data_IF_044908026574
#
_entry.id   IF_044908026574
#
_cell.length_a   1.000
_cell.length_b   1.000
_cell.length_c   1.000
_cell.angle_alpha   90.00
_cell.angle_beta   90.00
_cell.angle_gamma   90.00
#
_symmetry.space_group_name_H-M   'P 1'
#
loop_
_entity.id
_entity.type
_entity.pdbx_description
1 polymer ?
#
# COMPACT_ATOMS: atom_id res chain seq x y z
N UNK A 1 -23.66 -2.42 17.04
CA UNK A 1 -22.97 -1.80 16.51
C UNK A 1 -21.52 -1.96 16.55
N UNK A 2 -20.86 -2.79 16.65
CA UNK A 2 -19.07 -2.27 16.72
C UNK A 2 -18.22 -3.62 16.45
N UNK A 3 -18.93 -4.34 15.42
CA UNK A 3 -18.04 -5.16 14.69
C UNK A 3 -17.25 -4.74 13.85
N UNK A 4 -17.17 -4.03 12.65
CA UNK A 4 -16.47 -3.48 12.06
C UNK A 4 -15.41 -2.19 12.56
N UNK A 5 -15.59 -1.98 13.59
CA UNK A 5 -14.41 -0.79 14.35
C UNK A 5 -13.82 -2.08 14.90
N UNK A 6 -13.81 -2.78 15.53
CA UNK A 6 -13.27 -4.05 16.02
C UNK A 6 -12.34 -5.02 15.65
N UNK A 7 -12.93 -5.51 14.22
CA UNK A 7 -12.38 -6.41 13.24
C UNK A 7 -11.48 -6.07 12.20
N UNK A 8 -12.11 -4.74 11.80
CA UNK A 8 -11.30 -3.56 10.46
C UNK A 8 -10.93 -2.51 11.15
N UNK A 9 -11.35 -1.42 11.52
CA UNK A 9 -10.61 -0.03 11.70
C UNK A 9 -9.47 -0.36 13.04
N UNK A 10 -10.00 -0.77 13.97
CA UNK A 10 -8.93 -1.10 15.46
C UNK A 10 -7.48 -1.47 14.85
N UNK A 11 -7.74 -3.08 14.45
CA UNK A 11 -6.23 -3.42 13.92
C UNK A 11 -5.47 -2.84 12.80
N UNK A 12 -5.98 -2.42 11.95
CA UNK A 12 -5.68 -1.45 10.99
C UNK A 12 -4.74 0.05 11.58
N UNK A 13 -5.65 0.66 12.01
CA UNK A 13 -4.97 1.34 13.31
C UNK A 13 -3.86 0.81 14.09
N UNK A 14 -3.93 0.30 14.84
CA UNK A 14 -2.76 -0.06 15.38
C UNK A 14 -1.63 -0.70 14.26
N UNK A 15 -1.99 -1.51 13.35
CA UNK A 15 -0.76 -1.65 12.70
C UNK A 15 -0.03 -0.47 12.18
N UNK A 16 -1.29 0.78 11.62
CA UNK A 16 -0.47 1.99 11.06
C UNK A 16 0.47 2.70 12.32
N UNK A 17 0.52 2.59 13.64
CA UNK A 17 1.18 2.94 14.79
C UNK A 17 2.47 1.89 15.02
N UNK A 18 2.51 0.72 14.43
CA UNK A 18 3.18 -0.20 14.79
C UNK A 18 4.30 0.18 13.51
N UNK A 19 3.88 0.43 12.10
CA UNK A 19 4.66 0.63 11.01
C UNK A 19 5.35 2.21 11.34
N UNK A 20 5.09 2.82 11.97
CA UNK A 20 5.87 3.78 12.35
C UNK A 20 6.62 4.21 13.25
N UNK A 21 6.56 2.44 14.38
CA UNK A 21 7.52 2.09 14.71
C UNK A 21 8.32 1.19 14.24
N UNK A 22 8.68 0.82 13.44
CA UNK A 22 9.26 0.17 12.21
C UNK A 22 8.79 -1.46 13.28
N UNK A 23 7.94 -1.83 13.13
CA UNK A 23 7.59 -2.94 13.89
C UNK A 23 7.05 -3.61 13.12
N UNK A 24 7.25 -4.30 11.51
CA UNK A 24 7.02 -4.94 10.69
C UNK A 24 5.88 -6.13 10.82
N UNK A 25 6.29 -6.98 11.60
CA UNK A 25 5.51 -8.19 12.35
C UNK A 25 5.05 -8.41 13.07
N UNK A 26 4.46 -6.90 13.69
CA UNK A 26 3.74 -6.40 14.92
C UNK A 26 2.20 -6.01 14.12
N UNK A 27 2.92 -5.13 13.13
CA UNK A 27 1.57 -5.13 11.72
C UNK A 27 1.10 -6.00 11.29
N UNK A 28 1.65 -7.20 10.79
CA UNK A 28 1.43 -8.00 10.08
C UNK A 28 0.25 -8.77 11.12
N UNK A 29 0.61 -9.02 12.33
CA UNK A 29 -0.28 -10.00 13.27
C UNK A 29 -1.39 -8.90 13.06
N UNK A 30 -1.68 -7.23 13.66
CA UNK A 30 -2.79 -7.02 13.93
C UNK A 30 -3.53 -7.24 12.23
N UNK A 31 -3.02 -6.78 11.45
CA UNK A 31 -3.85 -6.92 9.75
C UNK A 31 -4.35 -8.22 9.40
N UNK A 32 -4.17 -9.47 10.57
CA UNK A 32 -4.38 -10.66 10.16
C UNK A 32 -6.13 -10.32 10.37
N UNK A 33 -6.52 -10.05 11.62
CA UNK A 33 -8.10 -9.88 11.57
C UNK A 33 -9.09 -9.07 10.93
N UNK A 34 -8.50 -8.38 9.75
CA UNK A 34 -9.03 -7.33 8.98
C UNK A 34 -8.97 -8.11 7.42
N UNK A 35 -8.28 -8.88 7.40
CA UNK A 35 -8.47 -9.76 6.12
C UNK A 35 -9.63 -10.74 5.46
N UNK A 36 -10.53 -11.18 6.24
CA UNK A 36 -11.36 -11.62 6.01
C UNK A 36 -12.75 -9.99 5.36
N UNK A 37 -12.11 -9.19 5.78
CA UNK A 37 -13.24 -8.16 5.91
C UNK A 37 -12.62 -7.14 4.79
N UNK A 38 -11.04 -7.06 4.53
CA UNK A 38 -10.35 -6.29 3.56
C UNK A 38 -11.11 -5.33 2.18
N UNK A 39 -12.00 -6.75 1.72
CA UNK A 39 -13.15 -6.06 0.48
C UNK A 39 -14.31 -5.48 0.85
N UNK A 40 -14.85 -5.32 2.06
CA UNK A 40 -15.90 -4.83 2.70
C UNK A 40 -16.07 -3.35 2.31
N UNK A 41 -17.30 -2.44 2.56
CA UNK A 41 -17.33 -1.15 2.93
C UNK A 41 -17.82 -0.74 4.16
N UNK A 42 -16.55 -0.35 4.84
CA UNK A 42 -16.85 -0.86 6.35
C UNK A 42 -17.62 0.47 7.05
N UNK A 43 -18.61 0.54 7.67
CA UNK A 43 -18.87 1.95 8.43
C UNK A 43 -17.54 2.59 9.47
N UNK A 44 -17.92 3.74 9.89
CA UNK A 44 -18.78 4.90 9.03
C UNK A 44 -18.69 5.39 8.31
N UNK A 45 -17.60 5.09 7.07
CA UNK A 45 -17.17 5.17 6.25
C UNK A 45 -17.35 4.11 4.82
N UNK A 46 -18.23 4.99 4.14
CA UNK A 46 -18.43 4.15 2.81
C UNK A 46 -17.63 3.54 1.78
N UNK A 47 -16.33 3.58 2.18
CA UNK A 47 -15.56 3.36 1.42
C UNK A 47 -14.12 3.05 2.05
N UNK A 48 -14.44 1.02 1.82
CA UNK A 48 -13.46 0.13 2.50
C UNK A 48 -12.16 0.39 1.35
N UNK A 49 -11.47 1.12 1.56
CA UNK A 49 -10.42 1.53 0.67
C UNK A 49 -9.34 0.86 0.35
N UNK A 50 -9.34 -0.48 0.70
CA UNK A 50 -8.15 -1.49 1.13
C UNK A 50 -6.91 -0.99 1.79
N UNK A 51 -7.55 -0.14 2.78
CA UNK A 51 -6.07 0.42 4.14
C UNK A 51 -5.73 -0.91 4.28
N UNK A 52 -6.21 -1.54 4.82
CA UNK A 52 -5.96 -3.04 5.71
C UNK A 52 -4.38 -3.60 4.68
N UNK A 53 -4.87 -3.75 3.34
CA UNK A 53 -4.06 -4.32 2.41
C UNK A 53 -2.95 -3.40 2.13
N UNK A 54 -2.94 -2.53 2.03
CA UNK A 54 -1.88 -1.28 1.58
C UNK A 54 -0.96 -1.02 2.70
N UNK A 55 -1.82 -1.06 3.96
CA UNK A 55 -0.77 -1.27 5.39
C UNK A 55 0.15 -2.76 5.53
N UNK A 56 -0.30 -3.83 5.16
CA UNK A 56 0.12 -5.07 4.74
C UNK A 56 1.49 -5.15 3.66
N UNK A 57 0.77 -4.25 2.92
CA UNK A 57 2.20 -4.22 1.26
C UNK A 57 3.20 -3.36 2.18
N UNK A 58 2.81 -2.27 2.91
CA UNK A 58 3.98 -1.32 3.76
C UNK A 58 4.77 -2.35 4.34
N UNK A 59 4.04 -3.39 5.19
CA UNK A 59 4.32 -3.91 6.45
C UNK A 59 5.59 -4.89 5.62
N UNK A 60 5.31 -5.76 4.51
CA UNK A 60 6.19 -6.40 4.00
C UNK A 60 7.25 -6.11 3.38
N UNK A 61 7.21 -4.61 3.06
CA UNK A 61 8.51 -3.74 2.25
C UNK A 61 9.14 -3.47 3.27
N UNK A 62 8.81 -3.30 4.42
CA UNK A 62 9.66 -2.80 6.07
C UNK A 62 10.28 -4.53 6.29
N UNK A 63 9.49 -5.37 6.19
CA UNK A 63 10.38 -6.56 6.42
C UNK A 63 11.36 -7.15 5.28
N UNK A 64 11.31 -6.16 3.86
CA UNK A 64 12.33 -6.88 3.07
C UNK A 64 11.96 -8.02 1.81
N UNK A 65 10.11 -8.20 2.19
CA UNK A 65 9.63 -9.23 1.32
C UNK A 65 8.76 -8.99 0.31
N UNK A 66 9.76 -8.39 -0.85
CA UNK A 66 9.09 -8.15 -2.21
C UNK A 66 8.42 -8.44 -2.34
N UNK A 67 8.16 -10.20 -3.10
CA UNK A 67 6.90 -10.40 -3.48
C UNK A 67 5.85 -10.74 -2.87
N UNK A 68 6.05 -10.58 -1.23
CA UNK A 68 4.94 -10.64 -0.75
C UNK A 68 4.10 -9.35 -0.83
N UNK A 69 5.05 -7.62 -0.45
CA UNK A 69 4.69 -6.41 -0.46
C UNK A 69 3.75 -6.72 -2.21
N UNK A 70 4.71 -7.02 -3.11
CA UNK A 70 3.62 -6.70 -4.53
C UNK A 70 2.86 -7.49 -4.65
N UNK A 71 2.29 -8.81 -3.80
CA UNK A 71 0.57 -9.02 -3.62
C UNK A 71 -0.10 -8.63 -3.20
N UNK A 72 0.27 -7.60 -1.77
CA UNK A 72 -0.42 -7.19 -1.32
C UNK A 72 -0.88 -5.84 -1.96
N UNK A 73 0.05 -5.21 -2.83
CA UNK A 73 -0.03 -3.76 -3.50
C UNK A 73 -1.40 -3.86 -4.93
N UNK A 74 -0.90 -5.51 -5.46
CA UNK A 74 -1.86 -5.78 -6.52
C UNK A 74 -2.96 -6.05 -6.54
N UNK A 75 -3.59 -6.10 -5.06
CA UNK A 75 -4.82 -6.58 -4.57
C UNK A 75 -5.82 -5.32 -5.04
N UNK A 76 -5.01 -3.72 -4.72
CA UNK A 76 -5.63 -2.66 -4.77
C UNK A 76 -6.09 -2.39 -6.46
N UNK A 77 -5.07 -2.59 -7.15
CA UNK A 77 -5.26 -2.58 -9.10
C UNK A 77 -6.13 -3.22 -9.32
N UNK A 78 -6.33 -4.68 -8.50
CA UNK A 78 -7.48 -5.20 -9.22
C UNK A 78 -8.66 -5.22 -8.66
N UNK A 79 -8.95 -4.48 -8.03
CA UNK A 79 -10.32 -3.94 -6.94
C UNK A 79 -10.34 -2.64 -7.53
N UNK A 80 -9.97 -2.37 -8.17
CA UNK A 80 -10.35 -0.28 -8.76
C UNK A 80 -11.43 0.58 -8.07
N UNK A 81 -12.66 -0.89 -8.47
CA UNK A 81 -14.13 -0.45 -8.07
C UNK A 81 -14.38 -0.23 -6.27
N UNK A 82 -13.31 -0.81 -5.76
CA UNK A 82 -13.45 -0.71 -4.38
C UNK A 82 -12.46 0.37 -3.81
N UNK A 83 -11.23 0.79 -4.54
CA UNK A 83 -10.61 1.85 -4.72
C UNK A 83 -11.13 3.24 -4.89
N UNK A 84 -11.66 2.89 -6.00
CA UNK A 84 -12.40 4.54 -6.47
C UNK A 84 -11.38 5.73 -7.05
N UNK A 85 -11.25 6.89 -6.05
CA UNK A 85 -10.37 7.70 -6.44
C UNK A 85 -9.32 8.29 -4.81
N UNK A 86 -9.14 7.40 -4.26
CA UNK A 86 -8.48 7.25 -3.31
C UNK A 86 -6.72 7.18 -3.57
N UNK A 87 -5.95 7.77 -2.82
CA UNK A 87 -4.89 8.00 -2.89
C UNK A 87 -4.07 6.73 -2.81
N UNK A 88 -4.22 5.88 -2.41
CA UNK A 88 -3.87 4.48 -1.79
C UNK A 88 -3.92 3.64 -3.30
N UNK A 89 -5.08 3.89 -4.30
CA UNK A 89 -4.87 3.57 -5.70
C UNK A 89 -3.43 4.11 -6.67
N UNK A 90 -3.35 4.76 -6.29
CA UNK A 90 -2.08 5.56 -7.40
C UNK A 90 -0.56 5.34 -6.04
N UNK A 91 -0.89 5.29 -5.41
CA UNK A 91 0.05 4.49 -4.14
C UNK A 91 0.84 3.03 -4.40
N UNK A 92 -0.06 2.79 -4.86
CA UNK A 92 -0.06 0.91 -4.94
C UNK A 92 0.79 0.86 -6.06
N UNK A 93 0.69 1.73 -7.18
CA UNK A 93 1.74 1.88 -8.15
C UNK A 93 3.36 1.59 -7.79
N UNK A 94 3.12 3.02 -7.09
CA UNK A 94 4.76 3.11 -6.19
C UNK A 94 5.18 2.27 -5.18
N UNK A 95 3.86 1.35 -4.25
CA UNK A 95 4.35 0.61 -3.90
C UNK A 95 4.90 -0.89 -4.64
N UNK A 96 4.50 -1.45 -5.79
CA UNK A 96 4.44 -2.17 -6.37
C UNK A 96 6.28 -2.01 -6.89
N UNK A 97 6.62 -0.80 -7.17
CA UNK A 97 7.63 -0.68 -8.27
C UNK A 97 9.15 -0.72 -7.20
N UNK A 98 8.61 -0.09 -5.86
CA UNK A 98 9.54 -0.58 -4.78
C UNK A 98 9.53 -2.44 -4.23
N UNK A 99 8.54 -3.34 -4.33
CA UNK A 99 8.56 -4.19 -4.08
C UNK A 99 9.31 -5.61 -4.95
N UNK A 100 9.06 -4.61 -6.57
CA UNK A 100 9.75 -5.35 -7.70
C UNK A 100 11.50 -4.86 -7.64
N UNK A 101 11.90 -3.78 -7.33
CA UNK A 101 12.65 -3.29 -6.81
C UNK A 101 13.81 -4.16 -6.11
N UNK A 102 12.89 -4.12 -4.81
CA UNK A 102 13.03 -5.27 -3.39
C UNK A 102 13.66 -6.63 -3.88
N UNK A 103 12.89 -7.32 -4.76
CA UNK A 103 12.87 -8.50 -5.66
C UNK A 103 14.00 -8.78 -6.35
N UNK A 104 14.95 -7.31 -6.80
CA UNK A 104 15.42 -7.78 -8.11
C UNK A 104 15.08 -7.60 -9.51
N UNK A 105 13.44 -7.40 -9.81
CA UNK A 105 12.77 -7.35 -10.93
C UNK A 105 12.95 -6.31 -11.29
N UNK A 106 13.94 -5.53 -11.89
CA UNK A 106 14.11 -3.98 -12.60
C UNK A 106 13.45 -3.48 -13.37
N UNK A 107 12.78 -4.38 -14.26
CA UNK A 107 11.95 -4.22 -15.66
C UNK A 107 10.52 -3.42 -14.86
N UNK A 108 9.91 -4.77 -14.15
CA UNK A 108 8.74 -4.94 -13.81
C UNK A 108 9.16 -3.20 -12.64
N UNK A 109 9.58 -3.32 -11.70
CA UNK A 109 10.21 -1.68 -10.83
C UNK A 109 9.89 -0.59 -11.54
N UNK A 110 10.44 -0.63 -12.86
CA UNK A 110 10.64 1.01 -13.81
C UNK A 110 9.62 1.00 -14.36
N UNK A 111 8.83 -0.34 -14.55
CA UNK A 111 7.27 0.00 -15.33
C UNK A 111 6.48 0.50 -14.24
N UNK A 112 6.29 0.15 -12.72
CA UNK A 112 5.75 0.64 -12.05
C UNK A 112 5.66 2.30 -11.63
N UNK A 113 7.09 2.30 -11.72
CA UNK A 113 7.11 3.75 -10.96
C UNK A 113 6.66 4.83 -12.66
N UNK A 114 6.93 4.78 -13.84
CA UNK A 114 6.15 5.39 -14.58
C UNK A 114 4.72 5.01 -14.66
N UNK A 115 4.38 4.35 -14.75
CA UNK A 115 2.80 3.93 -14.05
C UNK A 115 2.36 4.94 -13.33
N UNK A 116 3.27 5.09 -12.16
CA UNK A 116 2.74 6.34 -10.77
C UNK A 116 3.03 7.72 -11.06
N UNK A 117 4.32 7.76 -11.84
CA UNK A 117 4.56 9.24 -12.63
C UNK A 117 3.41 9.53 -13.56
N UNK A 118 2.86 9.29 -14.31
CA UNK A 118 1.59 9.17 -15.07
C UNK A 118 0.42 9.74 -14.45
N UNK A 119 0.16 9.02 -13.34
CA UNK A 119 -0.75 9.41 -12.78
C UNK A 119 -0.66 10.47 -11.53
N UNK A 120 0.60 10.49 -11.39
CA UNK A 120 0.76 12.05 -10.25
C UNK A 120 1.50 13.36 -11.42
N UNK A 121 1.71 13.21 -12.33
CA UNK A 121 2.03 14.13 -13.67
C UNK A 121 1.51 15.70 -12.89
N UNK A 122 1.08 16.06 -12.59
CA UNK A 122 0.14 17.18 -12.06
C UNK A 122 0.08 17.45 -10.64
N UNK A 123 0.72 15.96 -10.05
CA UNK A 123 0.87 16.41 -8.23
C UNK A 123 1.55 17.63 -7.77
N UNK A 124 1.42 18.09 -6.89
CA UNK A 124 2.35 18.77 -6.22
C UNK A 124 3.99 18.65 -6.30
N UNK A 125 4.95 18.93 -7.18
CA UNK A 125 6.06 18.82 -7.56
C UNK A 125 7.05 18.90 -6.19
N UNK A 126 6.73 19.17 -5.38
CA UNK A 126 7.58 19.09 -3.82
C UNK A 126 6.99 18.55 -2.94
N UNK A 127 5.84 17.79 -3.43
CA UNK A 127 5.41 16.69 -2.45
C UNK A 127 6.79 15.69 -1.98
N UNK A 128 6.83 15.26 -0.68
CA UNK A 128 8.38 14.29 -0.96
C UNK A 128 8.36 13.14 -1.10
N UNK A 129 6.80 12.35 -0.98
CA UNK A 129 6.55 10.87 -1.77
C UNK A 129 6.99 10.79 -2.90
N UNK A 130 6.76 12.11 -4.30
CA UNK A 130 6.74 12.30 -5.61
C UNK A 130 8.40 12.16 -6.16
N UNK A 131 8.86 13.45 -5.15
CA UNK A 131 10.63 13.47 -4.65
C UNK A 131 11.64 12.14 -4.50
N UNK A 132 10.72 11.34 -3.70
CA UNK A 132 11.18 10.45 -3.43
C UNK A 132 11.33 9.21 -4.38
N UNK A 133 10.18 8.89 -4.99
CA UNK A 133 9.74 7.82 -5.82
C UNK A 133 10.86 8.19 -7.20
N UNK A 134 11.13 9.46 -7.93
CA UNK A 134 12.10 10.03 -8.55
C UNK A 134 13.83 9.35 -8.41
N UNK A 135 14.07 9.98 -7.08
CA UNK A 135 15.28 9.23 -6.73
C UNK A 135 15.29 7.81 -6.71
N UNK A 136 14.50 7.62 -6.16
CA UNK A 136 14.30 5.42 -6.23
C UNK A 136 14.24 5.17 -7.56
N UNK A 137 13.50 5.82 -8.71
CA UNK A 137 13.61 5.26 -10.30
C UNK A 137 15.09 5.24 -10.63
N UNK A 138 15.55 6.70 -10.18
CA UNK A 138 16.76 7.02 -10.88
C UNK A 138 17.85 6.09 -11.12
N UNK A 139 17.69 5.72 -9.28
CA UNK A 139 18.95 4.01 -9.22
C UNK A 139 19.02 3.14 -9.82
N UNK A 140 17.57 2.60 -10.58
CA UNK A 140 17.61 1.55 -11.62
C UNK A 140 17.75 1.69 -12.90
N UNK A 141 18.11 2.55 -13.49
CA UNK A 141 18.62 2.57 -14.76
C UNK A 141 19.72 2.88 -14.30
#
# INVERSE_FOLDING_TARGET
MNTVFKLYWLPTLKAAIELKGAKSAQALVFLEAAAPYELGEPPPIQEGTLYPAYLRGQAYLLAHTGNAAAAEFQKLLDHRGIVVNFPVGALAHLGLGRAYALSGDTVQACTKYHDFFTLWKDADPDIPILKQAKAEYRKLQ
#
